data_IF_455618171637
#
_entry.id   IF_455618171637
#
_cell.length_a   1.000
_cell.length_b   1.000
_cell.length_c   1.000
_cell.angle_alpha   90.00
_cell.angle_beta   90.00
_cell.angle_gamma   90.00
#
_symmetry.space_group_name_H-M   'P 1'
#
loop_
_entity.id
_entity.type
_entity.pdbx_description
1 polymer ?
#
# COMPACT_ATOMS: atom_id res chain seq x y z
N UNK A 1 -20.06 76.99 39.06
CA UNK A 1 -19.64 76.20 37.84
C UNK A 1 -18.96 74.92 37.79
N UNK A 2 -19.12 73.81 38.19
CA UNK A 2 -18.16 72.67 38.02
C UNK A 2 -18.31 72.13 36.65
N UNK A 3 -17.55 71.97 35.67
CA UNK A 3 -17.22 71.04 34.41
C UNK A 3 -16.89 69.42 34.89
N UNK A 4 -17.63 69.15 34.11
CA UNK A 4 -17.77 67.25 34.25
C UNK A 4 -17.13 67.13 33.06
N UNK A 5 -15.80 66.46 32.65
CA UNK A 5 -15.13 65.98 31.54
C UNK A 5 -15.77 64.90 31.23
N UNK A 6 -16.03 64.05 30.03
CA UNK A 6 -16.09 62.99 29.68
C UNK A 6 -15.27 61.61 29.46
N UNK A 7 -14.82 60.86 30.37
CA UNK A 7 -13.88 59.71 30.30
C UNK A 7 -14.26 59.00 28.83
N UNK A 8 -13.21 58.97 28.02
CA UNK A 8 -13.99 57.77 26.43
C UNK A 8 -13.10 56.52 27.53
N UNK A 9 -13.74 55.67 27.47
CA UNK A 9 -12.90 54.28 27.43
C UNK A 9 -12.85 53.74 25.88
N UNK A 10 -11.39 53.55 25.60
CA UNK A 10 -11.80 52.79 24.41
C UNK A 10 -11.13 51.50 24.78
N UNK A 11 -12.31 51.08 24.13
CA UNK A 11 -12.01 49.26 23.78
C UNK A 11 -11.10 48.71 22.86
N UNK A 12 -10.02 48.52 22.86
CA UNK A 12 -9.46 47.69 22.16
C UNK A 12 -9.60 46.68 21.58
N UNK A 13 -10.25 46.32 20.56
CA UNK A 13 -10.81 44.92 20.13
C UNK A 13 -9.97 44.42 19.36
N UNK A 14 -9.06 43.34 20.52
CA UNK A 14 -8.04 42.49 19.91
C UNK A 14 -8.98 41.52 18.78
N UNK A 15 -8.96 41.42 17.72
CA UNK A 15 -9.23 40.92 16.57
C UNK A 15 -7.98 39.65 16.70
N UNK A 16 -8.47 38.13 17.32
CA UNK A 16 -7.59 36.86 16.77
C UNK A 16 -7.83 36.13 15.43
N UNK A 17 -6.84 36.51 14.64
CA UNK A 17 -7.55 35.56 13.30
C UNK A 17 -7.66 34.33 13.54
N UNK A 18 -8.93 33.30 13.85
CA UNK A 18 -9.26 32.26 13.80
C UNK A 18 -8.75 31.53 12.73
N UNK A 19 -7.60 30.79 12.64
CA UNK A 19 -7.19 30.23 12.05
C UNK A 19 -7.55 28.45 12.17
N UNK A 20 -9.01 28.30 11.35
CA UNK A 20 -9.52 27.44 11.36
C UNK A 20 -8.50 26.07 10.48
N UNK A 21 -7.60 25.47 11.51
CA UNK A 21 -6.97 24.31 11.12
C UNK A 21 -8.07 23.13 10.27
N UNK A 22 -7.79 23.22 8.83
CA UNK A 22 -8.94 22.08 8.40
C UNK A 22 -8.09 20.68 8.82
N UNK A 23 -9.46 20.17 8.81
CA UNK A 23 -8.72 18.87 9.51
C UNK A 23 -7.86 18.20 8.47
N UNK A 24 -6.66 17.62 8.83
CA UNK A 24 -5.90 16.52 7.68
C UNK A 24 -6.67 15.78 6.91
N UNK A 25 -6.94 15.29 5.64
CA UNK A 25 -7.58 14.51 4.99
C UNK A 25 -7.09 13.14 5.44
N UNK A 26 -8.23 12.45 5.35
CA UNK A 26 -8.51 11.13 5.89
C UNK A 26 -7.33 10.44 4.87
N UNK A 27 -6.98 9.02 5.59
CA UNK A 27 -5.74 8.34 4.53
C UNK A 27 -6.78 7.67 3.42
N UNK A 28 -6.30 7.14 2.85
CA UNK A 28 -6.53 6.71 1.52
C UNK A 28 -6.14 4.73 1.76
N UNK A 29 -6.60 3.81 1.82
CA UNK A 29 -6.86 2.26 1.89
C UNK A 29 -6.75 1.95 0.63
N UNK A 30 -6.20 1.20 0.29
CA UNK A 30 -6.50 0.62 -1.38
C UNK A 30 -5.84 -0.51 -0.96
N UNK A 31 -6.62 -1.82 -1.52
CA UNK A 31 -6.34 -3.13 -2.03
C UNK A 31 -6.19 -3.34 -2.91
N UNK A 32 -4.64 -4.47 -2.54
CA UNK A 32 -4.32 -4.56 -4.50
C UNK A 32 -4.51 -6.14 -4.23
N UNK A 33 -5.06 -7.18 -5.34
CA UNK A 33 -5.33 -8.03 -5.07
C UNK A 33 -4.59 -9.18 -5.82
N UNK A 34 -4.07 -10.23 -5.52
CA UNK A 34 -3.40 -11.08 -5.52
C UNK A 34 -4.07 -12.00 -7.34
N UNK A 35 -3.38 -12.97 -7.77
CA UNK A 35 -3.65 -13.90 -8.89
C UNK A 35 -4.82 -14.32 -8.92
N UNK A 36 -5.60 -14.81 -10.12
CA UNK A 36 -6.85 -15.67 -10.03
C UNK A 36 -7.82 -15.10 -9.25
N UNK A 37 -7.83 -13.93 -8.95
CA UNK A 37 -9.20 -13.32 -8.71
C UNK A 37 -9.93 -12.73 -9.41
N UNK A 38 -11.59 -12.68 -9.45
CA UNK A 38 -12.16 -11.63 -10.72
C UNK A 38 -12.28 -9.94 -9.64
N UNK A 39 -12.58 -9.63 -10.49
CA UNK A 39 -13.36 -8.11 -10.01
C UNK A 39 -13.43 -8.26 -8.94
N UNK A 40 -14.99 -8.92 -8.70
CA UNK A 40 -15.81 -9.37 -7.62
C UNK A 40 -15.06 -9.57 -6.26
N UNK A 41 -14.19 -10.56 -6.89
CA UNK A 41 -13.06 -11.20 -5.66
C UNK A 41 -12.39 -10.30 -4.99
N UNK A 42 -11.62 -9.74 -5.41
CA UNK A 42 -10.97 -7.83 -5.50
C UNK A 42 -12.17 -7.36 -4.39
N UNK A 43 -13.12 -7.16 -4.72
CA UNK A 43 -14.44 -6.11 -4.41
C UNK A 43 -14.75 -6.77 -2.90
N UNK A 44 -14.94 -7.77 -2.88
CA UNK A 44 -15.22 -8.47 -1.66
C UNK A 44 -14.26 -8.40 -0.36
N UNK A 45 -12.91 -8.89 -0.71
CA UNK A 45 -11.88 -8.75 0.05
C UNK A 45 -11.44 -7.30 0.56
N UNK A 46 -11.77 -5.77 -0.51
CA UNK A 46 -11.60 -4.86 -0.03
C UNK A 46 -12.86 -4.28 1.11
N UNK A 47 -14.60 -5.65 0.50
CA UNK A 47 -15.01 -4.94 1.48
C UNK A 47 -14.95 -5.88 3.08
N UNK A 48 -14.73 -6.52 2.74
CA UNK A 48 -14.31 -7.14 4.56
C UNK A 48 -12.89 -6.35 4.85
N UNK A 49 -11.93 -5.87 4.45
CA UNK A 49 -11.00 -5.27 5.00
C UNK A 49 -11.68 -3.88 5.29
N UNK A 50 -12.24 -3.37 4.51
CA UNK A 50 -13.57 -2.05 5.39
C UNK A 50 -14.26 -2.07 6.41
N UNK A 51 -14.99 -3.25 6.13
CA UNK A 51 -15.92 -3.36 6.80
C UNK A 51 -15.60 -3.59 8.56
N UNK A 52 -14.28 -4.35 8.52
CA UNK A 52 -13.48 -4.41 9.92
C UNK A 52 -12.94 -3.48 10.06
N UNK A 53 -12.29 -2.51 9.66
CA UNK A 53 -11.50 -1.11 9.73
C UNK A 53 -12.49 0.21 10.60
N UNK A 54 -13.73 -0.37 9.86
CA UNK A 54 -15.25 0.78 10.16
C UNK A 54 -15.63 0.17 11.69
N UNK A 55 -15.80 -1.26 11.89
CA UNK A 55 -16.21 -1.76 12.72
C UNK A 55 -15.00 -1.19 14.01
N UNK A 56 -13.72 -1.30 13.68
CA UNK A 56 -12.47 -0.97 14.93
C UNK A 56 -12.91 0.45 15.20
N UNK A 57 -12.86 1.39 14.04
CA UNK A 57 -12.52 2.73 14.45
C UNK A 57 -14.06 3.48 14.11
N UNK A 58 -15.28 3.42 14.35
CA UNK A 58 -16.19 3.63 13.48
C UNK A 58 -16.11 5.66 13.10
N UNK A 59 -14.89 6.18 13.93
CA UNK A 59 -14.97 7.96 13.15
C UNK A 59 -13.61 7.86 12.26
N UNK A 60 -12.93 6.57 12.01
CA UNK A 60 -12.03 6.71 10.87
C UNK A 60 -12.76 7.47 9.77
N UNK A 61 -11.87 8.30 8.98
CA UNK A 61 -12.24 9.06 8.01
C UNK A 61 -11.97 8.61 6.29
N UNK A 62 -11.28 7.23 6.62
CA UNK A 62 -10.71 6.60 5.75
C UNK A 62 -11.42 6.39 4.43
N UNK A 63 -10.87 6.79 3.19
CA UNK A 63 -10.87 6.41 1.63
C UNK A 63 -10.72 5.02 1.25
N UNK A 64 -11.52 4.21 0.86
CA UNK A 64 -11.33 2.72 0.40
C UNK A 64 -11.19 3.09 -1.40
N UNK A 65 -10.01 2.36 -1.55
CA UNK A 65 -9.77 2.20 -2.86
C UNK A 65 -9.54 0.26 -3.54
N UNK A 66 -9.29 -0.08 -4.71
CA UNK A 66 -9.45 -1.45 -5.32
C UNK A 66 -8.24 -0.84 -6.14
N UNK A 67 -7.28 -1.17 -6.42
CA UNK A 67 -6.46 -1.59 -7.30
C UNK A 67 -6.54 -2.97 -7.90
N UNK A 68 -7.13 -3.57 -8.80
CA UNK A 68 -7.20 -4.29 -9.27
C UNK A 68 -6.34 -4.64 -9.95
N UNK A 69 -5.77 -6.25 -9.93
CA UNK A 69 -4.87 -6.79 -11.13
C UNK A 69 -5.67 -8.00 -11.78
N UNK A 70 -5.73 -7.18 -13.25
CA UNK A 70 -6.73 -7.95 -13.92
C UNK A 70 -5.81 -9.18 -14.28
N UNK A 71 -6.20 -10.64 -14.26
CA UNK A 71 -5.27 -12.33 -14.63
C UNK A 71 -5.18 -12.20 -15.70
N UNK A 72 -4.90 -12.55 -16.74
CA UNK A 72 -4.45 -13.01 -18.08
C UNK A 72 -3.89 -14.20 -17.62
N UNK A 73 -4.10 -14.97 -16.63
CA UNK A 73 -3.71 -16.45 -16.59
C UNK A 73 -1.63 -16.77 -16.15
N UNK A 74 -1.08 -15.58 -15.54
CA UNK A 74 0.28 -15.55 -15.92
C UNK A 74 0.84 -14.94 -14.94
N UNK A 75 0.32 -16.08 -13.89
CA UNK A 75 1.73 -15.96 -12.41
C UNK A 75 3.01 -16.29 -13.12
N UNK A 76 2.96 -17.01 -14.21
CA UNK A 76 4.20 -17.40 -14.87
C UNK A 76 5.03 -15.93 -15.73
N UNK A 77 4.42 -15.34 -16.24
CA UNK A 77 4.82 -14.02 -16.82
C UNK A 77 5.50 -12.95 -16.65
N UNK A 78 4.88 -12.34 -15.32
CA UNK A 78 5.22 -11.49 -14.71
C UNK A 78 6.21 -12.45 -13.47
N UNK A 79 6.16 -13.21 -13.48
CA UNK A 79 7.60 -14.39 -12.84
C UNK A 79 8.43 -14.39 -14.05
N UNK A 80 8.11 -14.48 -14.99
CA UNK A 80 8.93 -14.25 -16.16
C UNK A 80 9.88 -13.50 -16.45
N UNK A 81 9.39 -12.07 -16.15
CA UNK A 81 10.11 -11.08 -16.46
C UNK A 81 10.74 -10.93 -14.74
N UNK A 82 10.41 -11.04 -13.63
CA UNK A 82 11.04 -11.08 -12.71
C UNK A 82 12.71 -11.98 -12.31
N UNK A 83 12.21 -13.45 -13.07
CA UNK A 83 12.91 -14.24 -13.04
C UNK A 83 14.38 -14.42 -13.47
N UNK A 84 14.09 -13.86 -14.89
CA UNK A 84 15.27 -13.10 -15.53
C UNK A 84 16.08 -11.95 -14.99
N UNK A 85 15.68 -11.51 -13.88
CA UNK A 85 16.27 -10.50 -12.87
C UNK A 85 17.20 -11.13 -11.70
N UNK A 86 16.98 -12.20 -11.21
CA UNK A 86 17.49 -13.04 -10.23
C UNK A 86 18.87 -12.63 -10.38
N UNK A 87 19.14 -11.34 -10.31
CA UNK A 87 20.87 -10.76 -10.50
C UNK A 87 20.75 -9.02 -9.94
N UNK A 88 19.96 -9.07 -8.59
CA UNK A 88 19.92 -7.96 -7.64
C UNK A 88 20.36 -8.14 -6.34
N UNK A 89 21.00 -7.21 -5.87
CA UNK A 89 21.69 -6.85 -4.93
C UNK A 89 20.58 -6.06 -3.62
N UNK A 90 21.27 -5.57 -2.61
CA UNK A 90 20.60 -5.42 -1.02
C UNK A 90 19.82 -4.19 -0.80
N UNK A 91 19.04 -3.22 -1.99
CA UNK A 91 18.68 -2.08 -1.65
C UNK A 91 17.51 -1.66 -2.92
N UNK A 92 16.05 -1.28 -2.78
CA UNK A 92 15.18 -0.96 -3.94
C UNK A 92 15.83 0.04 -4.92
N UNK A 93 16.91 0.80 -4.84
CA UNK A 93 18.05 1.58 -5.77
C UNK A 93 18.52 0.52 -6.73
N UNK A 94 19.18 -0.48 -5.45
CA UNK A 94 20.04 -1.42 -6.91
C UNK A 94 18.87 -2.34 -7.56
N UNK A 95 17.39 -2.48 -7.37
CA UNK A 95 16.55 -3.10 -8.06
C UNK A 95 16.32 -2.63 -9.42
N UNK A 96 16.46 -1.02 -9.30
CA UNK A 96 16.04 -0.24 -10.60
C UNK A 96 17.52 -0.45 -10.93
N UNK A 97 18.44 -0.34 -10.65
CA UNK A 97 20.30 0.08 -11.64
C UNK A 97 19.55 -1.59 -12.40
N UNK A 98 19.36 -2.65 -11.74
CA UNK A 98 19.76 -3.96 -12.92
C UNK A 98 18.22 -3.63 -13.13
N UNK A 99 17.58 -3.44 -13.58
CA UNK A 99 16.76 -3.31 -14.92
C UNK A 99 17.12 -1.73 -15.99
N UNK A 100 17.83 -1.19 -15.22
CA UNK A 100 18.39 -0.43 -16.54
C UNK A 100 20.06 -0.47 -16.82
N UNK A 101 20.86 -1.82 -16.46
CA UNK A 101 21.71 -1.77 -17.22
C UNK A 101 22.77 -1.32 -16.20
N UNK A 102 22.94 -0.69 -14.76
CA UNK A 102 23.04 0.31 -13.82
C UNK A 102 23.04 1.79 -14.75
N UNK A 103 22.65 2.56 -15.97
CA UNK A 103 22.49 3.54 -16.67
C UNK A 103 21.49 4.37 -15.61
N UNK A 104 20.87 4.08 -14.74
CA UNK A 104 19.95 4.92 -13.84
C UNK A 104 21.24 5.78 -12.72
N UNK A 105 21.28 7.12 -12.68
CA UNK A 105 21.94 7.60 -12.34
C UNK A 105 21.89 7.25 -10.25
N UNK A 106 23.01 7.82 -9.91
CA UNK A 106 22.87 7.59 -8.43
C UNK A 106 22.08 8.54 -7.80
N UNK A 107 21.96 9.66 -8.46
CA UNK A 107 20.42 10.35 -7.90
C UNK A 107 18.55 9.82 -7.81
N UNK A 108 18.85 8.74 -8.53
CA UNK A 108 17.57 8.05 -8.52
C UNK A 108 16.77 8.26 -9.62
N UNK A 109 15.57 8.04 -9.62
CA UNK A 109 14.58 8.13 -10.80
C UNK A 109 13.88 9.44 -10.82
N UNK A 110 14.48 9.97 -12.48
CA UNK A 110 13.28 10.84 -12.92
C UNK A 110 11.96 11.29 -13.07
N UNK A 111 11.84 11.73 -13.81
CA UNK A 111 10.12 11.73 -14.12
C UNK A 111 10.35 11.33 -15.82
N UNK A 112 11.40 11.38 -16.44
CA UNK A 112 11.23 11.40 -17.95
C UNK A 112 11.74 9.33 -17.80
N UNK A 113 12.51 9.29 -16.30
CA UNK A 113 12.86 7.85 -16.91
C UNK A 113 11.79 6.74 -16.13
N UNK A 114 11.07 7.56 -14.97
CA UNK A 114 9.80 7.28 -14.41
C UNK A 114 8.73 6.54 -15.40
N UNK A 115 8.42 7.60 -16.61
CA UNK A 115 7.33 7.53 -17.38
C UNK A 115 8.35 6.21 -18.63
N UNK A 116 9.24 6.45 -19.15
CA UNK A 116 10.09 5.15 -19.72
C UNK A 116 9.61 3.77 -19.39
N UNK A 117 10.58 3.82 -17.60
CA UNK A 117 9.76 2.48 -17.02
C UNK A 117 8.06 1.74 -17.07
N UNK A 118 7.22 2.94 -16.70
CA UNK A 118 5.68 3.11 -16.78
C UNK A 118 5.33 2.11 -18.13
N UNK A 119 5.59 2.79 -19.50
CA UNK A 119 5.73 2.92 -20.29
C UNK A 119 6.07 1.42 -20.84
N UNK A 120 6.87 1.20 -20.45
CA UNK A 120 7.81 -0.38 -20.62
C UNK A 120 7.00 -1.53 -19.87
N UNK A 121 6.73 -1.08 -18.94
CA UNK A 121 5.92 -2.42 -18.58
C UNK A 121 4.22 -2.41 -18.74
N UNK A 122 3.98 -1.32 -19.50
CA UNK A 122 2.61 -0.98 -20.07
C UNK A 122 2.67 -1.71 -21.22
N UNK A 123 3.73 -1.51 -22.48
CA UNK A 123 3.54 -2.32 -23.44
C UNK A 123 3.67 -3.79 -23.59
N UNK A 124 4.43 -4.03 -22.49
CA UNK A 124 4.91 -5.66 -21.61
C UNK A 124 4.39 -6.47 -20.69
N UNK A 125 2.89 -6.42 -20.49
CA UNK A 125 1.91 -7.48 -19.98
C UNK A 125 1.77 -6.80 -19.17
N UNK A 126 1.58 -5.56 -18.07
CA UNK A 126 1.10 -4.85 -16.69
C UNK A 126 0.06 -3.77 -16.92
N UNK A 127 -1.31 -4.02 -17.69
CA UNK A 127 -2.27 -2.77 -18.55
C UNK A 127 -2.58 -2.20 -17.01
N UNK A 128 -2.49 -2.73 -16.02
CA UNK A 128 -3.41 -2.10 -15.10
C UNK A 128 -2.19 -0.88 -14.12
N UNK A 129 -1.13 -1.31 -14.16
CA UNK A 129 -0.13 -0.31 -13.54
C UNK A 129 -0.23 1.36 -13.73
N UNK A 130 -0.60 2.08 -14.49
CA UNK A 130 -0.83 3.25 -15.07
C UNK A 130 -2.05 3.74 -14.01
N UNK A 131 -3.57 3.10 -14.05
CA UNK A 131 -4.64 3.14 -13.24
C UNK A 131 -3.96 3.36 -11.95
N UNK A 132 -3.41 2.53 -11.69
CA UNK A 132 -3.07 1.93 -9.91
C UNK A 132 -2.31 3.42 -9.69
N UNK A 133 -1.14 3.81 -10.42
CA UNK A 133 -0.19 5.01 -9.82
C UNK A 133 -0.97 6.40 -10.10
N UNK A 134 -2.02 6.59 -11.20
CA UNK A 134 -3.31 7.25 -11.05
C UNK A 134 -3.86 7.89 -10.24
N UNK A 135 -4.36 6.63 -9.77
CA UNK A 135 -5.35 6.53 -8.02
C UNK A 135 -4.34 7.24 -6.73
N UNK A 136 -3.32 6.23 -7.37
CA UNK A 136 -2.71 7.06 -5.74
C UNK A 136 -2.09 8.20 -5.94
N UNK A 137 -1.15 8.81 -7.13
CA UNK A 137 -1.39 10.49 -7.05
C UNK A 137 -2.44 11.18 -7.05
N UNK A 138 -3.75 10.73 -7.42
CA UNK A 138 -4.69 11.48 -7.02
C UNK A 138 -5.18 11.66 -5.27
N UNK A 139 -4.80 10.46 -4.84
CA UNK A 139 -4.96 10.56 -3.06
C UNK A 139 -3.68 11.55 -2.85
N UNK A 140 -2.32 11.18 -2.96
CA UNK A 140 -1.25 11.94 -3.02
C UNK A 140 -1.35 13.66 -2.90
N UNK A 141 -1.66 13.74 -3.77
CA UNK A 141 -2.22 15.21 -4.77
C UNK A 141 -3.09 15.86 -3.82
N UNK A 142 -4.27 15.02 -3.17
CA UNK A 142 -5.30 15.50 -1.87
C UNK A 142 -4.95 15.31 -0.29
N UNK A 143 -3.55 15.76 -0.43
CA UNK A 143 -2.71 15.48 0.79
C UNK A 143 -3.02 14.06 1.60
N UNK A 144 -3.68 12.99 1.06
CA UNK A 144 -3.99 11.82 1.63
C UNK A 144 -2.69 11.18 1.76
N UNK A 145 -2.62 10.42 3.20
CA UNK A 145 -1.78 8.87 2.87
C UNK A 145 -2.31 7.85 2.64
N UNK A 146 -1.20 6.76 1.83
CA UNK A 146 -1.84 6.07 1.47
C UNK A 146 -1.31 4.87 1.77
N UNK A 147 -1.91 4.10 2.32
CA UNK A 147 -2.01 2.63 3.07
C UNK A 147 -2.25 1.42 1.57
N UNK A 148 -1.08 0.66 0.99
CA UNK A 148 -1.59 -0.31 -0.08
C UNK A 148 -1.93 -1.65 1.09
N UNK A 149 -2.78 -1.75 0.96
CA UNK A 149 -2.71 -3.38 1.50
C UNK A 149 -2.77 -4.40 0.00
N UNK A 150 -1.94 -4.58 -0.12
CA UNK A 150 -1.23 -6.43 -0.79
C UNK A 150 -1.52 -7.56 -0.68
N UNK A 151 -2.20 -8.28 -1.10
CA UNK A 151 -2.23 -9.58 -0.92
C UNK A 151 -1.50 -10.73 -2.14
N UNK A 152 -0.98 -11.64 -2.03
CA UNK A 152 -0.13 -13.01 -2.55
C UNK A 152 0.64 -11.95 -3.71
N UNK A 153 0.30 -12.51 -5.10
CA UNK A 153 1.24 -11.40 -5.79
C UNK A 153 1.06 -9.96 -5.57
N UNK A 154 -0.12 -9.59 -5.29
CA UNK A 154 -0.42 -7.87 -5.31
C UNK A 154 0.70 -7.40 -4.22
N UNK A 155 1.63 -7.91 -3.52
CA UNK A 155 2.52 -7.56 -2.40
C UNK A 155 3.95 -7.41 -3.75
N UNK A 156 3.62 -8.09 -4.62
CA UNK A 156 4.72 -7.49 -5.70
C UNK A 156 4.67 -5.99 -6.36
N UNK A 157 3.48 -5.65 -6.84
CA UNK A 157 2.47 -4.43 -7.31
C UNK A 157 2.92 -3.33 -6.13
N UNK A 158 2.06 -3.64 -5.10
CA UNK A 158 2.71 -2.56 -4.11
C UNK A 158 3.65 -2.77 -3.60
N UNK A 159 5.15 -3.34 -3.54
CA UNK A 159 6.45 -3.00 -3.66
C UNK A 159 7.14 -2.56 -4.65
N UNK A 160 6.42 -2.15 -5.89
CA UNK A 160 7.27 -1.80 -7.21
C UNK A 160 6.55 -0.44 -7.27
N UNK A 161 5.26 -0.01 -7.27
CA UNK A 161 4.73 0.79 -7.46
C UNK A 161 4.97 2.20 -5.85
N UNK A 162 5.01 1.70 -5.04
CA UNK A 162 5.53 2.37 -3.44
C UNK A 162 7.09 2.94 -4.23
N UNK A 163 8.12 1.98 -4.36
CA UNK A 163 9.28 2.40 -5.15
C UNK A 163 9.27 3.40 -6.58
N UNK A 164 8.59 3.19 -7.09
CA UNK A 164 8.27 4.26 -7.88
C UNK A 164 7.91 5.69 -8.08
N UNK A 165 7.07 5.97 -6.80
CA UNK A 165 6.18 7.09 -6.25
C UNK A 165 7.52 7.59 -5.21
N UNK A 166 8.19 6.93 -4.71
CA UNK A 166 8.99 7.34 -3.37
C UNK A 166 10.40 7.52 -3.76
N UNK A 167 10.85 7.22 -5.08
CA UNK A 167 12.50 7.55 -5.80
C UNK A 167 12.16 8.10 -6.93
N UNK A 168 10.92 8.70 -7.71
CA UNK A 168 10.26 9.41 -8.53
C UNK A 168 10.19 10.52 -8.85
N UNK A 169 9.80 11.18 -8.88
CA UNK A 169 8.89 12.78 -9.45
C UNK A 169 8.22 12.94 -8.01
N UNK A 170 7.59 12.24 -7.99
CA UNK A 170 6.19 12.35 -6.68
C UNK A 170 6.67 12.40 -5.49
N UNK A 171 7.89 11.78 -4.95
CA UNK A 171 8.62 12.11 -3.65
C UNK A 171 8.00 11.76 -2.45
N UNK A 172 7.12 10.47 -2.69
CA UNK A 172 6.07 9.96 -1.88
C UNK A 172 6.77 9.62 -0.67
N UNK A 173 8.12 9.54 0.06
CA UNK A 173 8.83 9.28 1.11
C UNK A 173 7.87 9.39 2.49
N UNK A 174 7.40 8.53 2.98
CA UNK A 174 6.25 8.92 3.97
C UNK A 174 5.06 8.99 3.86
N UNK A 175 4.51 8.87 3.31
CA UNK A 175 3.33 9.42 2.58
C UNK A 175 2.70 8.28 1.85
N UNK A 176 3.47 7.14 1.52
CA UNK A 176 2.36 5.99 1.32
C UNK A 176 3.84 4.67 1.42
N UNK A 177 2.69 3.64 1.74
CA UNK A 177 3.37 2.68 2.65
C UNK A 177 2.13 1.44 2.18
N UNK A 178 3.22 0.20 2.68
CA UNK A 178 2.11 -0.74 2.52
C UNK A 178 2.30 -2.15 3.41
N UNK A 179 0.89 -2.47 3.86
CA UNK A 179 0.57 -3.73 4.47
C UNK A 179 0.54 -4.76 3.78
N UNK A 180 1.84 -5.87 3.46
CA UNK A 180 1.10 -6.98 2.75
C UNK A 180 0.85 -8.27 3.56
N UNK A 181 0.17 -9.32 2.93
CA UNK A 181 -0.75 -10.02 3.51
C UNK A 181 -0.21 -11.00 2.91
N UNK A 182 -0.18 -12.35 3.20
CA UNK A 182 0.30 -13.85 2.66
C UNK A 182 1.63 -13.50 1.39
N UNK A 183 2.97 -12.89 1.83
CA UNK A 183 3.77 -11.58 1.11
C UNK A 183 4.46 -12.96 -0.04
N UNK A 184 4.45 -12.70 -0.79
CA UNK A 184 5.46 -13.16 -2.13
C UNK A 184 6.74 -12.20 -2.46
N UNK A 185 6.83 -11.65 -2.05
CA UNK A 185 7.86 -9.80 -2.30
C UNK A 185 9.04 -10.45 -1.40
N UNK A 186 10.33 -10.43 -2.08
CA UNK A 186 11.50 -10.82 -1.09
C UNK A 186 12.37 -9.94 -0.34
N UNK A 187 11.51 -8.74 -0.11
CA UNK A 187 12.30 -7.39 0.29
C UNK A 187 10.86 -7.03 1.21
N UNK A 188 10.90 -6.32 2.56
CA UNK A 188 9.92 -5.17 2.72
C UNK A 188 10.80 -3.93 2.62
N UNK A 189 9.63 -3.17 1.85
CA UNK A 189 9.95 -1.29 1.77
C UNK A 189 10.13 -1.06 3.17
N UNK A 190 11.42 0.30 3.27
CA UNK A 190 11.08 1.25 4.78
C UNK A 190 9.29 1.91 5.13
N UNK A 191 8.71 1.53 6.19
CA UNK A 191 7.70 2.10 6.51
C UNK A 191 6.33 1.12 6.00
N UNK A 192 7.25 0.07 5.54
CA UNK A 192 5.40 -0.72 5.20
C UNK A 192 5.99 -2.26 6.26
N UNK A 193 5.07 -2.60 6.85
CA UNK A 193 5.12 -4.13 7.24
C UNK A 193 4.54 -5.24 6.50
N UNK A 194 4.45 -6.39 6.72
CA UNK A 194 3.85 -7.78 6.04
C UNK A 194 3.62 -8.62 7.28
N UNK A 195 2.60 -9.44 7.16
CA UNK A 195 2.10 -10.80 7.69
C UNK A 195 1.88 -11.97 6.71
N UNK A 196 2.72 -12.75 6.86
CA UNK A 196 2.52 -14.58 6.39
C UNK A 196 2.29 -15.02 7.45
N UNK A 197 1.32 -16.32 7.16
CA UNK A 197 1.10 -17.12 8.07
C UNK A 197 2.39 -18.45 8.01
N UNK A 198 2.53 -19.13 9.05
CA UNK A 198 2.89 -20.76 8.90
C UNK A 198 2.67 -21.50 8.38
N UNK A 199 1.23 -21.67 8.24
CA UNK A 199 0.41 -22.54 7.42
C UNK A 199 -0.20 -22.23 6.15
N UNK A 200 0.30 -21.19 5.81
CA UNK A 200 0.12 -20.57 4.02
C UNK A 200 0.91 -21.40 3.25
N UNK A 201 0.54 -22.43 2.59
CA UNK A 201 1.11 -23.35 1.49
C UNK A 201 1.38 -23.19 0.44
N UNK A 202 0.42 -21.97 0.05
CA UNK A 202 0.98 -21.16 -1.60
C UNK A 202 2.50 -20.52 -1.28
N UNK A 203 2.61 -19.63 -0.25
CA UNK A 203 4.00 -19.25 -0.08
C UNK A 203 5.15 -19.94 0.75
N UNK A 204 4.51 -21.19 1.38
CA UNK A 204 5.66 -22.01 1.35
C UNK A 204 5.95 -22.77 -0.13
N UNK A 205 5.36 -23.13 -0.67
CA UNK A 205 5.58 -23.96 -2.22
C UNK A 205 6.40 -22.84 -2.50
N UNK A 206 6.20 -21.52 -2.62
CA UNK A 206 6.78 -20.47 -3.34
C UNK A 206 8.18 -20.54 -2.95
N UNK A 207 8.36 -20.17 -1.82
CA UNK A 207 9.86 -20.62 -1.12
C UNK A 207 10.69 -21.28 -1.81
N UNK A 208 10.06 -22.33 -2.09
CA UNK A 208 10.86 -23.61 -2.42
C UNK A 208 11.48 -23.43 -3.45
N UNK A 209 10.76 -22.53 -4.13
CA UNK A 209 11.66 -22.11 -6.11
C UNK A 209 12.10 -20.80 -6.26
N UNK A 210 11.55 -19.77 -5.38
CA UNK A 210 11.87 -18.31 -5.38
C UNK A 210 12.56 -17.30 -3.37
N UNK A 211 13.21 -16.48 -3.94
CA UNK A 211 13.10 -16.34 -2.78
C UNK A 211 12.23 -15.05 -2.28
N UNK A 212 11.60 -15.50 -1.48
CA UNK A 212 10.40 -14.79 -0.50
C UNK A 212 10.68 -14.60 1.09
N UNK A 213 10.19 -13.61 1.42
CA UNK A 213 10.38 -13.00 2.78
C UNK A 213 9.85 -13.59 3.99
N UNK A 214 10.59 -14.96 5.12
CA UNK A 214 10.10 -16.02 5.73
C UNK A 214 8.28 -15.32 6.27
N UNK A 215 7.61 -16.44 6.40
CA UNK A 215 6.40 -16.17 7.56
C UNK A 215 6.97 -15.62 8.64
N UNK A 216 6.30 -14.77 9.09
CA UNK A 216 6.67 -14.05 10.48
C UNK A 216 4.88 -13.87 11.26
N UNK A 217 4.48 -14.75 11.27
CA UNK A 217 2.85 -15.25 12.22
C UNK A 217 2.90 -16.38 11.98
N UNK A 218 2.52 -16.89 13.44
CA UNK A 218 1.49 -18.71 13.39
C UNK A 218 0.25 -18.83 13.81
N UNK A 219 -0.03 -19.16 12.47
CA UNK A 219 -1.70 -19.55 12.81
C UNK A 219 -1.85 -20.92 12.42
N UNK A 220 -3.47 -21.51 12.96
CA UNK A 220 -3.17 -23.53 12.56
C UNK A 220 -3.21 -23.08 11.40
N UNK A 221 -3.23 -24.49 11.07
CA UNK A 221 -4.00 -25.06 9.97
C UNK A 221 -5.67 -25.11 9.57
N UNK A 222 -6.24 -24.64 8.71
CA UNK A 222 -7.93 -24.09 8.94
C UNK A 222 -8.10 -24.90 7.57
N UNK A 223 -8.48 -26.39 7.30
CA UNK A 223 -8.72 -26.92 6.00
C UNK A 223 -10.18 -26.13 5.95
N UNK A 224 -10.99 -26.12 6.82
CA UNK A 224 -12.69 -26.00 6.39
C UNK A 224 -12.58 -24.88 6.11
N UNK A 225 -11.86 -23.66 5.75
CA UNK A 225 -11.91 -21.82 5.56
C UNK A 225 -11.10 -22.55 4.10
N UNK A 226 -10.08 -22.47 4.23
CA UNK A 226 -9.12 -22.70 3.29
C UNK A 226 -7.96 -23.45 3.27
N UNK A 227 -7.98 -24.56 2.58
CA UNK A 227 -7.06 -26.16 2.61
C UNK A 227 -5.67 -25.36 2.21
N UNK A 228 -5.47 -24.42 1.21
CA UNK A 228 -4.28 -23.77 1.31
C UNK A 228 -3.65 -22.71 2.31
N UNK A 229 -4.87 -22.35 3.28
CA UNK A 229 -4.06 -21.45 4.16
C UNK A 229 -3.76 -19.82 3.21
N UNK A 230 -4.67 -19.77 2.33
CA UNK A 230 -3.71 -18.71 1.39
C UNK A 230 -4.98 -17.41 1.52
N UNK A 231 -5.75 -17.65 1.51
CA UNK A 231 -7.06 -16.76 1.27
C UNK A 231 -7.29 -15.23 1.87
N UNK A 232 -6.85 -14.61 1.52
CA UNK A 232 -7.20 -12.97 2.22
C UNK A 232 -8.54 -13.39 3.15
N UNK A 233 -9.55 -13.07 2.54
CA UNK A 233 -10.85 -12.56 3.07
C UNK A 233 -11.31 -14.29 4.02
N UNK A 234 -10.92 -15.34 3.74
CA UNK A 234 -11.14 -16.65 4.50
C UNK A 234 -10.27 -16.76 5.73
N UNK A 235 -8.92 -16.88 5.74
CA UNK A 235 -8.08 -17.06 6.32
C UNK A 235 -7.52 -16.14 7.19
N UNK A 236 -6.54 -14.49 6.41
CA UNK A 236 -6.22 -13.31 6.77
C UNK A 236 -6.97 -12.51 7.65
N UNK A 237 -7.94 -12.03 6.53
CA UNK A 237 -8.77 -11.63 7.28
C UNK A 237 -10.32 -12.23 8.11
N UNK A 238 -10.19 -13.54 8.75
CA UNK A 238 -11.25 -14.19 9.12
C UNK A 238 -11.24 -13.54 10.64
N UNK A 239 -12.39 -12.92 10.64
CA UNK A 239 -12.78 -12.58 12.30
C UNK A 239 -12.76 -13.31 13.36
N UNK A 240 -12.54 -14.89 13.16
CA UNK A 240 -12.37 -15.85 14.11
C UNK A 240 -10.69 -16.10 14.65
N UNK A 241 -10.26 -15.37 13.67
CA UNK A 241 -8.74 -15.51 13.59
C UNK A 241 -7.88 -14.15 14.07
N UNK A 242 -6.44 -14.35 14.95
CA UNK A 242 -6.12 -13.41 15.22
C UNK A 242 -5.32 -12.51 14.15
N UNK A 243 -4.99 -13.11 13.02
CA UNK A 243 -4.31 -12.45 12.07
C UNK A 243 -5.30 -11.05 11.45
N UNK A 244 -6.33 -11.21 11.80
CA UNK A 244 -7.01 -10.42 11.28
C UNK A 244 -7.06 -9.05 11.90
N UNK A 245 -6.97 -9.40 13.26
CA UNK A 245 -6.50 -8.37 14.21
C UNK A 245 -5.33 -7.60 14.25
N UNK A 246 -4.20 -8.26 13.78
CA UNK A 246 -2.51 -8.02 13.56
C UNK A 246 -3.02 -7.52 12.28
N UNK A 247 -3.47 -7.54 10.97
CA UNK A 247 -3.49 -6.76 9.96
C UNK A 247 -3.78 -5.38 9.88
N UNK A 248 -5.27 -4.90 10.66
CA UNK A 248 -6.49 -4.28 10.36
C UNK A 248 -5.18 -3.25 12.00
N UNK A 249 -4.86 -3.74 12.77
CA UNK A 249 -3.89 -2.62 13.61
C UNK A 249 -2.67 -2.12 12.82
N UNK A 250 -2.08 -2.77 11.90
CA UNK A 250 -0.84 -2.26 11.18
C UNK A 250 -1.09 -1.65 9.78
N UNK A 251 -2.34 -1.75 9.42
CA UNK A 251 -3.26 -0.87 8.54
C UNK A 251 -3.33 0.49 9.24
N UNK A 252 -4.50 0.49 10.34
CA UNK A 252 -4.27 1.67 11.16
C UNK A 252 -3.13 2.35 11.67
N UNK A 253 -2.37 1.68 11.78
CA UNK A 253 -0.95 2.87 12.18
C UNK A 253 -0.21 3.32 11.43
N UNK A 254 -0.12 2.14 10.19
CA UNK A 254 0.52 3.19 8.84
C UNK A 254 -0.77 4.49 8.01
N UNK A 255 -2.21 4.12 8.58
CA UNK A 255 -2.66 5.03 8.18
C UNK A 255 -2.63 6.49 9.29
N UNK A 256 -2.08 6.48 10.39
CA UNK A 256 -1.60 7.29 11.07
C UNK A 256 -0.40 7.81 10.79
N UNK A 257 0.79 7.20 11.01
CA UNK A 257 2.28 7.54 10.81
C UNK A 257 2.63 8.17 9.57
#
# INVERSE_FOLDING_TARGET
MKRLAPIVLAGSLLAAPLSVLAAAPGSAIVFVNGINNTFDDAVASLQVLKTQLNARDKNNTYLYGNAYNATQGALSDIYQVFKQKSVEGSSPADFWRAIDGNSLPASGMNAALQQKYIDLLTKNDIPELPDHLNQYRNYLKAQRKVVLVGHSQGTLYTNFEINLLVTGPDKAQGKISAVNVGNAARYQLPGSTYLTSTSDTVIGALSLVQTVLPANYSLGWHPLSDVLGHSFAKIYMNASYSAAGQILQQVSQQARN
#
